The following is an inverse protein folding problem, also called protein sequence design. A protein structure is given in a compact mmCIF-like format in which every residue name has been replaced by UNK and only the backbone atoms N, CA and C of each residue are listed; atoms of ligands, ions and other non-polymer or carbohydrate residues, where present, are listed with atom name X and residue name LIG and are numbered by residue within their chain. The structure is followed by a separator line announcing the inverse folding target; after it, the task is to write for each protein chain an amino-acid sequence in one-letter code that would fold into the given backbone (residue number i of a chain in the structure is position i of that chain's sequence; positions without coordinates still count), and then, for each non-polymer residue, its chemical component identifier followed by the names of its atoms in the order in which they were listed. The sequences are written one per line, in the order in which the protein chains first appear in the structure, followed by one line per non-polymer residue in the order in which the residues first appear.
data_IF_881604085745
#
_entry.id   IF_881604085745
#
_cell.length_a   1.000
_cell.length_b   1.000
_cell.length_c   1.000
_cell.angle_alpha   90.00
_cell.angle_beta   90.00
_cell.angle_gamma   90.00
#
_symmetry.space_group_name_H-M   'P 1'
#
loop_
_entity.id
_entity.type
_entity.pdbx_description
1 polymer ?
#
# COMPACT_ATOMS: atom_id res chain seq x y z
N UNK A 1 -6.80 -21.42 6.08
CA UNK A 1 -7.20 -22.87 6.71
C UNK A 1 -6.95 -23.93 5.33
N UNK A 2 -6.06 -24.47 5.34
CA UNK A 2 -6.03 -25.88 4.33
C UNK A 2 -7.44 -26.41 4.13
N UNK A 3 -7.70 -27.29 3.03
CA UNK A 3 -8.77 -27.37 2.53
C UNK A 3 -9.16 -28.61 2.79
N UNK A 4 -9.79 -30.17 3.56
CA UNK A 4 -10.14 -30.66 4.31
C UNK A 4 -10.82 -31.70 2.81
N UNK A 5 -10.02 -32.52 2.73
CA UNK A 5 -10.12 -34.06 1.62
C UNK A 5 -11.46 -34.37 1.94
N UNK A 6 -11.70 -35.58 1.00
CA UNK A 6 -12.87 -35.46 0.55
C UNK A 6 -13.67 -36.96 2.05
N UNK A 7 -12.35 -37.49 1.60
CA UNK A 7 -12.43 -38.45 3.13
C UNK A 7 -12.67 -38.16 4.63
N UNK A 8 -11.87 -37.16 4.90
CA UNK A 8 -11.82 -36.34 6.17
C UNK A 8 -13.50 -35.76 6.08
N UNK A 9 -14.05 -35.29 5.32
CA UNK A 9 -15.13 -34.67 5.59
C UNK A 9 -16.40 -36.07 5.20
N UNK A 10 -16.18 -37.17 4.60
CA UNK A 10 -17.23 -38.27 5.11
C UNK A 10 -17.40 -39.04 5.75
N UNK A 11 -15.76 -39.06 6.89
CA UNK A 11 -15.90 -39.10 7.97
C UNK A 11 -16.29 -38.22 9.04
N UNK A 12 -16.36 -37.48 8.89
CA UNK A 12 -16.97 -36.26 9.96
C UNK A 12 -18.84 -36.68 9.59
N UNK A 13 -18.85 -36.68 8.90
CA UNK A 13 -20.22 -36.69 8.57
C UNK A 13 -20.66 -37.67 8.98
N UNK A 14 -20.32 -39.13 9.05
CA UNK A 14 -20.57 -40.41 9.79
C UNK A 14 -20.33 -40.35 11.29
N UNK A 15 -19.29 -39.63 11.45
CA UNK A 15 -19.31 -39.36 13.35
C UNK A 15 -20.41 -38.48 13.50
N UNK A 16 -21.29 -37.26 12.71
CA UNK A 16 -22.15 -36.47 13.07
C UNK A 16 -22.90 -37.16 12.88
N UNK A 17 -23.37 -37.76 12.33
CA UNK A 17 -25.01 -39.18 12.13
C UNK A 17 -24.58 -39.83 13.32
N UNK A 18 -23.47 -40.38 13.66
CA UNK A 18 -23.37 -41.34 14.98
C UNK A 18 -23.51 -40.67 16.54
N UNK A 19 -24.03 -38.81 16.24
CA UNK A 19 -24.30 -38.41 17.39
C UNK A 19 -23.12 -37.40 18.34
N UNK A 20 -22.46 -37.55 17.38
CA UNK A 20 -21.11 -36.74 18.23
C UNK A 20 -20.94 -35.46 18.05
N UNK A 21 -20.69 -34.57 18.83
CA UNK A 21 -20.81 -33.23 19.53
C UNK A 21 -19.64 -32.49 18.10
N UNK A 22 -20.26 -31.85 17.55
CA UNK A 22 -19.47 -30.96 16.60
C UNK A 22 -18.24 -30.38 16.70
N UNK A 23 -17.65 -29.82 18.18
CA UNK A 23 -16.15 -30.13 18.81
C UNK A 23 -15.82 -31.16 18.60
N UNK A 24 -16.11 -32.09 19.11
CA UNK A 24 -15.25 -33.50 19.45
C UNK A 24 -14.72 -33.64 18.04
N UNK A 25 -16.17 -33.94 16.89
CA UNK A 25 -15.86 -34.27 15.63
C UNK A 25 -14.60 -33.08 14.89
N UNK A 26 -14.40 -32.23 15.58
CA UNK A 26 -13.51 -31.07 14.95
C UNK A 26 -12.12 -31.19 15.51
N UNK A 27 -11.98 -31.35 16.78
CA UNK A 27 -11.36 -32.44 17.25
C UNK A 27 -10.56 -33.60 16.41
N UNK A 28 -11.12 -34.38 16.56
CA UNK A 28 -10.51 -35.50 15.89
C UNK A 28 -10.16 -35.28 14.23
N UNK A 29 -10.37 -34.52 13.83
CA UNK A 29 -10.59 -34.27 12.34
C UNK A 29 -9.17 -33.02 12.09
N UNK A 30 -9.19 -32.88 13.21
CA UNK A 30 -8.07 -31.61 13.62
C UNK A 30 -7.97 -30.42 12.06
N UNK A 31 -9.50 -29.64 12.29
CA UNK A 31 -10.21 -29.04 11.81
C UNK A 31 -11.18 -27.70 12.81
N UNK A 32 -10.74 -26.85 12.13
CA UNK A 32 -12.32 -25.58 13.09
C UNK A 32 -13.66 -26.07 13.01
N UNK A 33 -14.16 -26.07 14.27
CA UNK A 33 -15.66 -26.51 14.55
C UNK A 33 -16.77 -25.61 13.51
N UNK A 34 -16.00 -24.31 12.90
CA UNK A 34 -17.21 -24.17 12.21
C UNK A 34 -17.05 -24.13 10.56
N UNK A 35 -16.23 -25.28 10.62
CA UNK A 35 -15.94 -25.95 8.78
C UNK A 35 -16.70 -27.26 9.18
N UNK A 36 -16.50 -27.91 10.24
CA UNK A 36 -17.51 -29.02 10.55
C UNK A 36 -19.41 -28.63 10.53
N UNK A 37 -19.18 -27.05 11.45
CA UNK A 37 -20.88 -26.66 11.20
C UNK A 37 -21.39 -26.52 9.56
N UNK A 38 -20.50 -25.84 8.73
CA UNK A 38 -20.64 -25.59 7.59
C UNK A 38 -21.04 -27.07 6.52
N UNK A 39 -19.87 -27.99 7.05
CA UNK A 39 -20.51 -29.34 6.29
C UNK A 39 -21.82 -29.76 6.51
N UNK A 40 -22.05 -29.57 7.84
CA UNK A 40 -23.22 -30.14 8.17
C UNK A 40 -24.36 -29.60 7.16
N UNK A 41 -24.15 -27.93 7.62
CA UNK A 41 -25.46 -27.33 6.92
C UNK A 41 -25.65 -27.87 5.27
N UNK A 42 -24.28 -27.43 4.87
CA UNK A 42 -24.45 -27.93 3.21
C UNK A 42 -24.41 -29.18 2.65
N UNK A 43 -24.78 -30.46 3.84
CA UNK A 43 -25.12 -31.77 3.37
C UNK A 43 -26.37 -32.10 3.64
N UNK A 44 -26.92 -31.26 4.40
CA UNK A 44 -28.64 -31.22 4.89
C UNK A 44 -29.35 -30.42 3.54
N UNK A 45 -28.36 -29.48 2.80
CA UNK A 45 -28.96 -28.75 1.90
C UNK A 45 -28.94 -29.46 0.85
N UNK A 46 -27.89 -29.81 0.44
CA UNK A 46 -27.40 -30.62 -1.36
C UNK A 46 -27.44 -32.02 -1.19
N UNK A 47 -27.10 -32.72 0.15
CA UNK A 47 -27.35 -34.35 -0.05
C UNK A 47 -25.80 -34.59 -0.36
N UNK A 48 -25.12 -33.80 -0.57
CA UNK A 48 -23.26 -34.12 -1.31
C UNK A 48 -22.27 -33.26 -0.60
N UNK A 49 -21.18 -34.62 -0.65
CA UNK A 49 -20.07 -34.21 0.16
C UNK A 49 -19.37 -32.99 -1.19
N UNK A 50 -18.94 -33.44 -1.79
CA UNK A 50 -17.76 -32.82 -2.96
C UNK A 50 -18.42 -31.35 -2.86
N UNK A 51 -17.64 -30.65 -3.97
CA UNK A 51 -17.55 -29.54 -3.65
C UNK A 51 -18.27 -29.06 -4.78
N UNK A 52 -18.76 -27.68 -4.91
CA UNK A 52 -19.87 -27.35 -5.45
C UNK A 52 -18.38 -26.30 -6.74
N UNK A 53 -18.98 -26.58 -7.76
CA UNK A 53 -18.30 -26.37 -8.90
C UNK A 53 -18.49 -24.65 -8.76
N UNK A 54 -17.00 -24.05 -9.04
CA UNK A 54 -17.02 -22.37 -8.66
C UNK A 54 -17.39 -21.99 -10.28
N UNK A 55 -18.62 -21.34 -10.00
CA UNK A 55 -18.89 -20.41 -11.40
C UNK A 55 -17.88 -19.71 -11.48
N UNK A 56 -16.93 -19.82 -12.53
CA UNK A 56 -15.79 -18.98 -12.91
C UNK A 56 -16.16 -17.61 -13.05
N UNK A 57 -14.82 -16.95 -13.17
CA UNK A 57 -14.96 -15.35 -13.58
C UNK A 57 -15.97 -14.90 -14.69
N UNK A 58 -16.65 -14.40 -14.98
CA UNK A 58 -17.35 -14.08 -15.76
C UNK A 58 -16.46 -13.60 -17.17
N UNK A 59 -16.62 -13.39 -17.89
CA UNK A 59 -15.49 -13.13 -19.61
C UNK A 59 -16.60 -11.61 -19.50
N UNK A 60 -15.19 -10.96 -19.49
CA UNK A 60 -15.76 -9.39 -19.90
C UNK A 60 -16.37 -9.10 -21.58
N UNK A 61 -15.54 -10.53 -23.32
CA UNK A 61 -16.51 -10.09 -23.98
C UNK A 61 -17.63 -11.34 -23.99
N UNK A 62 -18.57 -10.99 -25.05
CA UNK A 62 -19.61 -12.15 -25.37
C UNK A 62 -18.88 -12.90 -26.45
N UNK A 63 -19.45 -14.03 -26.44
CA UNK A 63 -19.62 -14.99 -27.39
C UNK A 63 -19.26 -14.50 -29.23
N UNK A 64 -19.90 -13.99 -28.79
CA UNK A 64 -20.10 -12.84 -30.10
C UNK A 64 -19.14 -12.00 -30.81
N UNK A 65 -19.27 -11.33 -29.86
CA UNK A 65 -17.51 -10.25 -29.63
C UNK A 65 -16.19 -11.14 -29.73
N UNK A 66 -16.14 -12.53 -29.59
CA UNK A 66 -15.33 -13.59 -29.47
C UNK A 66 -15.02 -13.87 -31.02
N UNK A 67 -15.92 -14.35 -31.65
CA UNK A 67 -16.26 -14.65 -33.09
C UNK A 67 -15.74 -13.86 -33.70
N UNK A 68 -16.15 -12.55 -33.51
CA UNK A 68 -15.97 -10.96 -34.32
C UNK A 68 -14.35 -10.91 -34.58
N UNK A 69 -13.70 -10.62 -33.19
CA UNK A 69 -12.50 -10.93 -33.15
C UNK A 69 -11.27 -11.80 -33.36
N UNK A 70 -11.75 -13.07 -33.51
CA UNK A 70 -11.21 -14.23 -34.55
C UNK A 70 -11.27 -14.00 -35.82
N UNK A 71 -12.46 -13.55 -36.54
CA UNK A 71 -12.99 -13.47 -37.77
C UNK A 71 -11.75 -12.19 -38.49
N UNK A 72 -11.80 -11.21 -37.56
CA UNK A 72 -11.79 -10.06 -37.81
C UNK A 72 -9.80 -10.20 -37.77
N UNK A 73 -9.21 -10.74 -36.80
CA UNK A 73 -7.56 -11.47 -36.89
C UNK A 73 -7.55 -12.32 -38.13
N UNK A 74 -8.20 -13.31 -38.36
CA UNK A 74 -7.69 -14.39 -39.66
C UNK A 74 -8.18 -13.39 -41.37
N UNK A 75 -9.06 -12.31 -41.24
CA UNK A 75 -8.96 -11.68 -42.25
C UNK A 75 -7.92 -10.70 -42.51
N UNK A 76 -7.44 -10.10 -41.75
CA UNK A 76 -6.36 -8.85 -41.64
C UNK A 76 -5.15 -9.68 -41.87
N UNK A 77 -4.68 -10.88 -41.65
CA UNK A 77 -3.28 -11.79 -41.80
C UNK A 77 -3.11 -11.99 -42.97
N UNK A 78 -4.30 -11.97 -44.30
CA UNK A 78 -4.28 -12.05 -45.43
C UNK A 78 -3.74 -10.43 -46.29
N UNK A 79 -4.02 -9.42 -45.40
CA UNK A 79 -4.19 -8.28 -46.24
C UNK A 79 -2.44 -7.60 -46.26
N UNK A 80 -1.51 -7.22 -47.36
CA UNK A 80 -0.78 -6.73 -46.98
C UNK A 80 -0.93 -5.29 -46.87
N UNK A 81 -0.33 -4.94 -45.63
CA UNK A 81 -0.43 -3.27 -44.83
C UNK A 81 0.08 -2.37 -45.46
N UNK A 82 -0.78 -1.77 -45.63
CA UNK A 82 -0.42 -0.30 -46.58
C UNK A 82 0.01 0.45 -45.92
N UNK A 83 1.18 1.13 -46.30
CA UNK A 83 2.01 2.10 -45.82
C UNK A 83 1.37 3.41 -44.81
N UNK A 84 0.66 3.38 -45.79
CA UNK A 84 -0.90 4.27 -45.10
C UNK A 84 -1.46 4.28 -43.80
N UNK A 85 -1.82 2.81 -43.79
CA UNK A 85 -2.44 2.27 -42.50
C UNK A 85 -1.67 2.36 -41.37
N UNK A 86 -0.25 2.17 -41.51
CA UNK A 86 0.78 2.35 -40.39
C UNK A 86 1.03 3.70 -39.73
N UNK A 87 0.87 4.82 -40.43
CA UNK A 87 1.10 5.78 -40.26
C UNK A 87 0.08 6.54 -39.46
N UNK A 88 -1.30 6.03 -40.13
CA UNK A 88 -2.62 6.85 -39.69
C UNK A 88 -2.63 6.45 -38.51
N UNK A 89 -2.54 4.79 -38.07
CA UNK A 89 -2.84 3.97 -37.22
C UNK A 89 -1.69 3.43 -36.33
N UNK A 90 -0.73 4.53 -36.05
CA UNK A 90 -0.18 4.40 -34.45
C UNK A 90 -1.12 3.90 -33.66
N UNK A 91 -1.52 3.07 -33.00
CA UNK A 91 -1.90 1.95 -31.67
C UNK A 91 -1.08 2.86 -31.02
N UNK A 92 -1.21 3.64 -30.20
CA UNK A 92 -0.45 4.12 -28.95
C UNK A 92 -0.92 2.82 -28.24
N UNK A 93 -0.57 2.70 -27.17
CA UNK A 93 -0.50 1.88 -26.05
C UNK A 93 -2.00 2.28 -24.80
N UNK A 94 -2.74 1.26 -24.98
CA UNK A 94 -4.32 1.81 -24.76
C UNK A 94 -3.82 1.97 -23.35
N UNK A 95 -5.46 3.27 -22.81
CA UNK A 95 -5.31 3.73 -21.48
C UNK A 95 -3.67 4.43 -21.15
N UNK A 96 -3.78 4.75 -19.73
CA UNK A 96 -2.70 5.24 -19.26
C UNK A 96 -0.85 4.55 -19.88
N UNK A 97 -0.42 5.43 -19.91
CA UNK A 97 1.06 4.72 -20.14
C UNK A 97 2.08 4.05 -19.77
N UNK A 98 1.61 4.74 -18.08
CA UNK A 98 2.40 4.03 -16.95
C UNK A 98 1.65 3.15 -15.74
N UNK A 99 0.43 2.76 -15.74
CA UNK A 99 -0.77 2.23 -15.02
C UNK A 99 -1.35 1.02 -15.49
N UNK A 100 -2.09 0.18 -15.43
CA UNK A 100 -2.76 -0.97 -15.71
C UNK A 100 -1.65 -2.00 -16.10
N UNK A 101 -2.51 -3.03 -17.27
CA UNK A 101 -2.33 -3.62 -17.77
C UNK A 101 -1.42 -3.47 -18.75
N UNK A 102 -1.19 -3.34 -19.78
CA UNK A 102 -1.04 -1.94 -21.09
C UNK A 102 -0.06 -1.58 -20.71
N UNK A 103 1.03 -1.47 -20.23
CA UNK A 103 2.02 -0.21 -19.98
C UNK A 103 3.11 0.02 -20.88
N UNK A 104 3.92 1.11 -20.70
CA UNK A 104 5.02 1.58 -21.87
C UNK A 104 6.14 0.83 -21.12
N UNK A 105 7.08 -0.54 -21.73
CA UNK A 105 8.15 -0.71 -21.26
C UNK A 105 9.34 0.40 -20.99
N UNK A 106 10.07 0.77 -19.68
CA UNK A 106 11.17 1.24 -19.92
C UNK A 106 12.28 0.66 -19.92
N UNK A 107 13.28 0.78 -20.46
CA UNK A 107 14.35 0.08 -20.89
C UNK A 107 15.94 1.02 -19.48
N UNK A 108 16.48 0.26 -19.24
CA UNK A 108 17.04 0.58 -18.16
C UNK A 108 18.72 1.19 -18.98
N UNK A 109 19.02 2.22 -18.71
CA UNK A 109 20.02 3.09 -19.47
C UNK A 109 21.73 2.83 -19.18
N UNK A 110 22.45 2.58 -19.26
CA UNK A 110 23.64 2.82 -18.65
C UNK A 110 24.15 3.56 -18.05
N UNK A 111 23.80 5.26 -18.02
CA UNK A 111 23.89 6.23 -16.82
C UNK A 111 23.06 5.69 -15.62
N UNK A 112 21.26 5.24 -15.62
CA UNK A 112 20.92 4.52 -14.39
C UNK A 112 21.91 3.61 -13.36
N UNK A 113 22.42 2.77 -13.95
CA UNK A 113 23.08 1.67 -13.64
C UNK A 113 24.80 2.27 -12.99
N UNK A 114 25.27 3.08 -13.70
CA UNK A 114 26.04 3.96 -13.27
C UNK A 114 26.04 4.89 -12.11
N UNK A 115 24.84 5.74 -11.96
CA UNK A 115 24.43 6.16 -10.76
C UNK A 115 24.18 5.45 -9.24
N UNK A 116 23.25 3.94 -9.63
CA UNK A 116 22.94 3.31 -8.99
C UNK A 116 24.69 2.80 -8.28
N UNK A 117 25.25 2.02 -8.89
CA UNK A 117 26.96 1.70 -8.35
C UNK A 117 27.43 3.02 -8.08
N UNK A 118 27.19 4.26 -8.10
CA UNK A 118 27.76 5.41 -6.96
C UNK A 118 27.36 5.72 -6.14
N UNK A 119 25.76 4.96 -6.02
CA UNK A 119 25.09 5.38 -4.50
C UNK A 119 25.19 4.05 -3.47
N UNK A 120 25.76 2.66 -4.12
CA UNK A 120 26.13 1.90 -3.52
C UNK A 120 27.10 1.73 -3.20
N UNK A 121 28.24 2.31 -3.80
CA UNK A 121 29.41 2.76 -3.36
C UNK A 121 29.83 3.84 -1.56
N UNK A 122 28.69 5.03 -2.25
CA UNK A 122 28.66 5.50 -1.07
C UNK A 122 27.92 4.99 -0.11
N UNK A 123 26.74 4.13 0.06
CA UNK A 123 26.36 3.43 1.19
C UNK A 123 27.35 2.38 2.12
N UNK A 124 28.20 1.62 1.03
CA UNK A 124 29.20 0.76 1.36
C UNK A 124 30.78 1.79 2.50
N UNK A 125 30.68 2.95 1.65
CA UNK A 125 31.73 3.77 2.38
C UNK A 125 31.06 4.21 3.76
N UNK A 126 29.68 4.86 4.03
CA UNK A 126 28.73 5.05 5.13
C UNK A 126 28.80 3.87 6.00
N UNK A 127 28.97 2.55 5.79
CA UNK A 127 28.70 1.46 6.74
C UNK A 127 29.92 1.45 7.06
N UNK A 128 30.95 1.29 6.49
CA UNK A 128 32.32 1.29 6.68
C UNK A 128 32.58 2.26 8.12
N UNK A 129 32.49 3.75 8.04
CA UNK A 129 32.32 4.70 9.16
C UNK A 129 31.58 4.47 10.09
N UNK A 130 30.20 4.00 10.05
CA UNK A 130 28.94 4.00 10.72
C UNK A 130 29.32 2.61 11.64
N UNK A 131 30.19 1.47 11.35
CA UNK A 131 30.98 0.23 12.16
C UNK A 131 31.70 0.92 13.17
N UNK A 132 32.09 2.18 13.52
CA UNK A 132 33.03 2.17 14.14
C UNK A 132 32.86 2.98 15.40
N UNK A 133 31.94 2.86 16.13
CA UNK A 133 31.52 3.74 17.18
C UNK A 133 32.14 3.83 18.33
N UNK A 134 32.36 5.01 18.70
CA UNK A 134 33.31 5.89 19.36
C UNK A 134 33.08 5.81 20.84
N UNK A 135 31.89 5.26 21.25
CA UNK A 135 31.13 4.49 22.59
C UNK A 135 30.07 4.16 22.55
N UNK A 136 30.71 3.05 23.93
CA UNK A 136 29.36 2.08 23.55
C UNK A 136 28.13 2.34 24.46
N UNK A 137 27.16 1.58 24.23
CA UNK A 137 25.96 2.01 24.59
C UNK A 137 25.60 2.46 25.95
N UNK A 138 26.12 1.42 26.58
CA UNK A 138 26.61 1.77 28.07
C UNK A 138 26.97 2.92 28.57
N UNK A 139 28.17 3.50 27.74
CA UNK A 139 28.65 4.91 28.35
C UNK A 139 27.78 6.33 27.77
N UNK A 140 27.40 5.68 26.34
CA UNK A 140 26.18 6.67 26.06
C UNK A 140 24.96 7.05 26.69
N UNK A 141 24.45 6.09 27.29
CA UNK A 141 23.94 5.65 28.49
C UNK A 141 23.61 7.56 29.08
N UNK A 142 22.76 8.56 29.37
CA UNK A 142 22.36 9.33 30.31
C UNK A 142 23.33 10.57 30.00
N UNK A 143 24.59 10.32 29.33
CA UNK A 143 25.58 11.41 28.97
C UNK A 143 24.95 12.89 28.60
N UNK A 144 24.15 12.90 27.92
CA UNK A 144 23.42 14.54 27.31
C UNK A 144 22.18 14.66 27.96
N UNK A 145 21.43 13.42 28.74
CA UNK A 145 20.15 14.08 29.38
C UNK A 145 19.90 15.37 30.33
N UNK A 146 20.96 15.78 30.99
CA UNK A 146 20.61 17.10 31.63
C UNK A 146 20.61 18.70 30.62
N UNK A 147 21.35 18.09 29.79
CA UNK A 147 21.12 19.06 28.21
C UNK A 147 20.02 19.22 27.64
N UNK A 148 19.57 17.69 27.30
CA UNK A 148 18.49 18.07 26.87
C UNK A 148 17.08 18.28 27.56
N UNK A 149 16.85 18.24 28.93
CA UNK A 149 16.03 18.76 29.74
C UNK A 149 16.35 20.26 29.98
N UNK A 150 17.89 20.51 29.79
CA UNK A 150 17.83 22.19 29.84
C UNK A 150 17.57 22.57 28.69
N UNK A 151 17.62 21.96 27.29
CA UNK A 151 17.00 22.80 26.00
C UNK A 151 15.49 22.45 25.87
N UNK A 152 14.57 21.56 26.81
CA UNK A 152 13.48 21.52 26.37
C UNK A 152 12.52 22.30 27.74
N UNK A 153 13.20 22.62 29.00
CA UNK A 153 12.86 23.73 29.87
C UNK A 153 13.43 25.09 29.36
N UNK A 154 14.26 25.42 28.39
CA UNK A 154 14.31 26.56 27.78
C UNK A 154 12.97 26.65 26.82
N UNK A 155 12.72 25.87 25.59
CA UNK A 155 11.86 25.39 25.04
C UNK A 155 10.63 25.66 25.59
N UNK A 156 10.29 25.29 26.20
CA UNK A 156 9.17 25.29 27.48
C UNK A 156 8.95 26.63 27.46
N UNK A 157 10.01 27.30 28.49
CA UNK A 157 9.74 29.17 29.06
C UNK A 157 9.40 30.01 27.49
N UNK A 158 9.94 29.76 26.47
CA UNK A 158 9.59 30.53 24.84
C UNK A 158 8.22 29.85 24.90
N UNK A 159 7.58 28.97 24.62
CA UNK A 159 6.27 28.54 24.47
C UNK A 159 5.34 29.22 25.60
N UNK A 160 5.49 29.64 26.44
CA UNK A 160 4.68 30.91 26.82
C UNK A 160 3.79 31.18 26.45
N UNK A 161 2.64 31.54 26.87
CA UNK A 161 1.66 31.74 25.56
C UNK A 161 2.01 33.18 25.21
N UNK A 162 2.01 33.36 23.72
CA UNK A 162 1.95 34.25 23.02
C UNK A 162 0.74 35.57 23.66
N UNK A 163 1.16 36.10 24.99
CA UNK A 163 0.40 37.10 25.53
C UNK A 163 0.41 38.84 24.57
N UNK A 164 -0.60 39.55 24.31
CA UNK A 164 -0.69 39.95 23.51
C UNK A 164 0.24 41.06 24.37
N UNK A 165 1.00 42.13 23.70
CA UNK A 165 1.96 43.11 23.88
C UNK A 165 1.52 44.11 24.89
N UNK A 166 1.80 44.97 25.84
CA UNK A 166 1.46 45.80 26.79
C UNK A 166 1.60 46.85 25.58
N UNK A 167 0.08 47.99 26.35
CA UNK A 167 -0.48 48.97 25.36
C UNK A 167 -0.12 50.21 26.28
N UNK A 168 0.59 51.16 25.34
CA UNK A 168 1.56 51.75 26.94
C UNK A 168 0.72 53.34 26.06
N UNK A 169 -0.02 54.05 26.87
CA UNK A 169 -0.64 55.64 27.11
C UNK A 169 -0.09 56.43 25.93
N UNK A 170 1.51 56.71 26.44
CA UNK A 170 2.62 57.21 25.55
C UNK A 170 2.54 57.06 24.12
N UNK A 171 2.41 55.57 24.08
CA UNK A 171 1.93 55.51 22.32
C UNK A 171 0.77 56.43 21.45
N UNK A 172 0.00 56.45 22.30
CA UNK A 172 -1.40 57.17 21.69
C UNK A 172 -1.07 58.91 21.79
N UNK A 173 -0.15 59.32 23.08
CA UNK A 173 -0.36 60.29 23.22
C UNK A 173 1.06 61.27 21.95
N UNK A 174 1.37 60.32 21.91
CA UNK A 174 2.88 60.96 20.65
C UNK A 174 1.85 61.03 19.20
N UNK A 175 0.83 60.27 19.48
CA UNK A 175 0.52 60.60 17.62
C UNK A 175 -0.37 61.89 17.98
N UNK A 176 -0.59 62.71 18.93
CA UNK A 176 -1.20 63.98 19.18
C UNK A 176 0.08 65.00 18.69
N UNK A 177 1.25 64.61 18.31
CA UNK A 177 2.28 65.33 18.43
C UNK A 177 2.77 65.41 16.47
N UNK A 178 1.57 64.87 15.69
CA UNK A 178 1.53 64.77 14.11
C UNK A 178 1.04 66.37 14.07
N UNK A 179 0.48 66.73 14.68
CA UNK A 179 0.03 68.44 14.13
C UNK A 179 0.88 69.39 14.86
N UNK A 180 1.83 69.04 15.73
CA UNK A 180 2.61 69.93 16.27
C UNK A 180 3.30 70.76 15.16
N UNK A 181 3.65 72.24 15.40
CA UNK A 181 4.24 72.93 14.11
C UNK A 181 5.21 74.00 14.78
N UNK A 182 5.80 74.08 14.05
CA UNK A 182 6.80 75.57 14.91
C UNK A 182 6.48 76.78 14.90
N UNK A 183 6.32 77.47 16.25
CA UNK A 183 5.86 78.79 15.91
C UNK A 183 7.48 79.86 15.26
N UNK A 184 6.74 80.26 13.80
CA UNK A 184 7.60 80.94 13.15
C UNK A 184 8.15 82.26 13.98
N UNK A 185 8.42 82.89 14.27
CA UNK A 185 9.39 83.86 15.14
C UNK A 185 8.98 85.53 14.24
#
# INVERSE_FOLDING_TARGET
MPRVPAHLRERALGMLQGGMRTADVARAINCHVRTVRRLRQSYRETGRTADHPRSGRPRVTTPAQDRYIRISHLRDSNKPRMFLTLALFRKGIPGKQWIGKYRRPRQITWQMKRNLIEKLEVEAENEYWLSRAYMTKEQEKGHAAEYRLQRWATLKASQIKSFPGHRHVGDHLNQLNVSKKWTIP
#
